data_IF_630671338173
#
_entry.id   IF_630671338173
#
_cell.length_a   1.000
_cell.length_b   1.000
_cell.length_c   1.000
_cell.angle_alpha   90.00
_cell.angle_beta   90.00
_cell.angle_gamma   90.00
#
_symmetry.space_group_name_H-M   'P 1'
#
loop_
_entity.id
_entity.type
_entity.pdbx_description
1 polymer ?
#
# COMPACT_ATOMS: atom_id res chain seq x y z
N UNK A 1 -9.62 -35.96 4.13
CA UNK A 1 -9.40 -35.63 2.55
C UNK A 1 -7.76 -35.49 2.06
N UNK A 2 -7.08 -36.12 1.06
CA UNK A 2 -5.93 -35.58 1.04
C UNK A 2 -5.70 -34.16 0.64
N UNK A 3 -4.61 -33.63 1.02
CA UNK A 3 -3.83 -32.32 1.42
C UNK A 3 -4.33 -31.32 -0.17
N UNK A 4 -3.94 -32.03 -1.52
CA UNK A 4 -4.06 -31.54 -2.62
C UNK A 4 -5.22 -31.53 -2.74
N UNK A 5 -6.75 -32.05 -2.72
CA UNK A 5 -7.96 -31.60 -2.86
C UNK A 5 -8.41 -30.83 -1.95
N UNK A 6 -7.81 -30.58 -0.88
CA UNK A 6 -8.03 -29.36 0.38
C UNK A 6 -7.82 -27.94 -0.72
N UNK A 7 -6.59 -27.97 -0.91
CA UNK A 7 -6.04 -26.96 -1.75
C UNK A 7 -6.45 -26.77 -3.21
N UNK A 8 -7.14 -27.53 -3.64
CA UNK A 8 -7.97 -27.15 -4.84
C UNK A 8 -9.21 -26.63 -4.94
N UNK A 9 -9.98 -27.16 -3.68
CA UNK A 9 -11.11 -26.50 -2.99
C UNK A 9 -10.97 -25.51 -2.67
N UNK A 10 -9.72 -24.93 -1.67
CA UNK A 10 -9.63 -23.31 -1.26
C UNK A 10 -9.08 -22.66 -2.51
N UNK A 11 -8.80 -23.21 -3.42
CA UNK A 11 -8.39 -22.36 -4.83
C UNK A 11 -9.41 -21.92 -6.08
N UNK A 12 -10.77 -22.91 -5.38
CA UNK A 12 -11.94 -23.03 -6.12
C UNK A 12 -12.82 -21.65 -5.55
N UNK A 13 -13.08 -21.75 -4.05
CA UNK A 13 -13.90 -20.73 -3.38
C UNK A 13 -13.62 -20.06 -2.53
N UNK A 14 -12.33 -19.28 -2.72
CA UNK A 14 -11.79 -17.99 -2.25
C UNK A 14 -12.01 -17.02 -3.82
N UNK A 15 -12.71 -15.97 -3.35
CA UNK A 15 -12.65 -15.26 -4.37
C UNK A 15 -11.20 -14.37 -4.91
N UNK A 16 -10.74 -14.49 -5.92
CA UNK A 16 -9.50 -14.17 -6.31
C UNK A 16 -9.38 -12.34 -5.79
N UNK A 17 -9.45 -11.50 -4.85
CA UNK A 17 -9.49 -10.38 -4.75
C UNK A 17 -8.20 -9.90 -5.64
N UNK A 18 -8.76 -8.52 -6.83
CA UNK A 18 -7.53 -8.08 -7.65
C UNK A 18 -6.74 -7.24 -6.55
N UNK A 19 -5.68 -7.30 -6.78
CA UNK A 19 -4.79 -6.59 -5.51
C UNK A 19 -4.98 -4.84 -5.63
N UNK A 20 -5.51 -4.16 -7.50
CA UNK A 20 -5.56 -3.10 -7.68
C UNK A 20 -6.98 -2.29 -7.20
N UNK A 21 -8.10 -3.02 -6.73
CA UNK A 21 -9.42 -3.01 -6.47
C UNK A 21 -9.23 -3.05 -4.66
N UNK A 22 -8.32 -4.13 -4.31
CA UNK A 22 -8.10 -4.18 -2.84
C UNK A 22 -6.87 -2.55 -2.53
N UNK A 23 -6.51 -2.00 -2.88
CA UNK A 23 -5.60 -1.09 -2.63
C UNK A 23 -6.39 0.39 -2.97
N UNK A 24 -7.28 0.51 -3.97
CA UNK A 24 -8.02 1.49 -4.53
C UNK A 24 -9.33 1.27 -2.89
N UNK A 25 -9.69 0.04 -2.69
CA UNK A 25 -10.54 -0.08 -1.38
C UNK A 25 -9.75 0.52 0.15
N UNK A 26 -8.73 0.26 0.10
CA UNK A 26 -8.14 0.61 1.41
C UNK A 26 -7.51 1.98 1.16
N UNK A 27 -7.26 2.94 0.39
CA UNK A 27 -7.47 3.80 0.10
C UNK A 27 -8.04 4.90 -0.08
N UNK A 28 -9.63 4.26 -0.60
CA UNK A 28 -10.47 4.76 -0.10
C UNK A 28 -11.00 5.10 1.05
N UNK A 29 -10.75 3.98 1.98
CA UNK A 29 -10.99 3.82 3.73
C UNK A 29 -10.96 4.69 4.48
N UNK A 30 -9.31 5.70 3.79
CA UNK A 30 -8.41 6.65 4.42
C UNK A 30 -9.70 7.92 4.65
N UNK A 31 -10.42 8.06 3.40
CA UNK A 31 -10.89 9.54 3.43
C UNK A 31 -11.98 9.48 3.52
N UNK A 32 -12.48 8.28 4.06
CA UNK A 32 -14.13 7.86 4.47
C UNK A 32 -14.10 7.99 5.57
N UNK A 33 -13.18 7.64 6.94
CA UNK A 33 -13.13 7.77 8.43
C UNK A 33 -12.80 9.02 9.18
N UNK A 34 -12.50 10.28 8.21
CA UNK A 34 -12.11 11.54 8.35
C UNK A 34 -13.69 12.36 8.72
N UNK A 35 -14.94 11.95 9.21
CA UNK A 35 -15.61 13.01 9.82
C UNK A 35 -15.19 13.55 10.97
N UNK A 36 -15.32 14.60 11.26
CA UNK A 36 -15.30 15.76 12.17
C UNK A 36 -16.63 16.50 13.10
N UNK A 37 -16.75 16.41 13.82
CA UNK A 37 -17.72 17.50 14.60
C UNK A 37 -16.90 19.11 14.76
N UNK A 38 -16.32 19.12 14.41
CA UNK A 38 -15.40 20.64 14.85
C UNK A 38 -15.83 21.28 12.76
N UNK A 39 -16.19 20.59 12.20
CA UNK A 39 -16.51 21.40 10.99
C UNK A 39 -18.10 20.81 10.87
N UNK A 40 -19.55 20.88 11.79
CA UNK A 40 -20.52 20.54 11.18
C UNK A 40 -21.04 20.29 10.02
N UNK A 41 -21.65 19.72 9.18
CA UNK A 41 -22.25 19.76 7.79
C UNK A 41 -23.67 20.41 7.95
N UNK A 42 -23.59 21.48 7.27
CA UNK A 42 -24.64 22.49 7.16
C UNK A 42 -26.08 22.04 6.66
N UNK A 43 -26.16 20.79 6.52
CA UNK A 43 -27.15 19.92 5.72
C UNK A 43 -28.26 19.47 7.06
N UNK A 44 -27.81 19.99 8.01
CA UNK A 44 -28.53 19.35 9.35
C UNK A 44 -28.81 20.25 9.85
N UNK A 45 -28.57 21.82 9.85
CA UNK A 45 -28.92 23.39 10.74
C UNK A 45 -30.34 23.17 10.44
N UNK A 46 -31.38 22.89 9.50
CA UNK A 46 -32.53 23.13 9.56
C UNK A 46 -33.37 22.02 10.37
N UNK A 47 -32.90 21.22 11.23
CA UNK A 47 -33.31 20.15 11.70
C UNK A 47 -33.07 19.92 13.46
N UNK A 48 -32.17 21.28 13.46
CA UNK A 48 -31.50 21.09 14.80
C UNK A 48 -30.39 20.02 15.08
N UNK A 49 -30.46 19.44 14.22
CA UNK A 49 -29.16 18.14 14.31
C UNK A 49 -27.94 18.48 13.96
N UNK A 50 -26.54 18.28 15.01
CA UNK A 50 -25.71 18.52 14.42
C UNK A 50 -24.75 17.07 14.15
N UNK A 51 -24.77 17.26 12.49
CA UNK A 51 -24.03 16.24 12.00
C UNK A 51 -22.59 16.26 11.63
N UNK A 52 -21.68 15.20 11.69
CA UNK A 52 -20.33 15.74 11.65
C UNK A 52 -19.81 16.02 10.12
N UNK A 53 -19.23 16.87 9.71
CA UNK A 53 -19.11 16.97 8.31
C UNK A 53 -17.78 16.46 7.94
N UNK A 54 -17.99 16.18 6.25
CA UNK A 54 -16.63 15.60 6.19
C UNK A 54 -15.59 16.26 6.00
N UNK A 55 -14.03 16.36 6.87
CA UNK A 55 -12.94 17.06 6.75
C UNK A 55 -12.42 17.07 5.02
N UNK A 56 -12.45 17.97 4.35
CA UNK A 56 -11.92 17.89 3.02
C UNK A 56 -10.88 18.44 3.02
N UNK A 57 -10.20 18.71 3.69
CA UNK A 57 -8.56 19.15 3.72
C UNK A 57 -7.67 18.03 4.17
N UNK A 58 -7.63 17.19 4.33
CA UNK A 58 -6.94 15.52 4.15
C UNK A 58 -6.39 15.35 3.04
N UNK A 59 -5.30 15.31 3.29
CA UNK A 59 -4.21 14.81 2.47
C UNK A 59 -4.01 13.02 2.44
N UNK A 60 -4.26 12.58 0.99
CA UNK A 60 -4.12 11.02 1.56
C UNK A 60 -2.36 10.97 1.63
N UNK A 61 -2.59 10.59 2.52
CA UNK A 61 -0.80 10.01 3.21
C UNK A 61 -0.83 8.69 2.95
N UNK A 62 -0.15 8.09 2.04
CA UNK A 62 -0.07 6.48 1.69
C UNK A 62 1.79 6.40 1.43
N UNK A 63 2.52 5.56 2.08
CA UNK A 63 3.67 4.95 2.14
C UNK A 63 3.51 3.86 0.87
N UNK A 64 4.76 3.71 0.33
CA UNK A 64 4.91 2.58 -0.69
C UNK A 64 6.19 2.30 -0.93
N UNK A 65 6.66 0.93 -0.69
CA UNK A 65 7.93 1.08 -0.53
C UNK A 65 8.24 -0.69 -1.69
N UNK A 66 8.98 -0.82 -2.68
CA UNK A 66 9.54 -1.71 -3.96
C UNK A 66 10.79 -2.34 -3.40
N UNK A 67 10.23 -3.89 -3.18
CA UNK A 67 11.45 -4.65 -3.23
C UNK A 67 12.21 -5.05 -4.08
N UNK A 68 13.59 -4.71 -4.33
CA UNK A 68 13.95 -4.39 -5.13
C UNK A 68 15.18 -6.36 -5.27
N UNK A 69 14.68 -6.71 -4.38
CA UNK A 69 15.38 -7.93 -3.78
C UNK A 69 14.80 -8.95 -5.55
N UNK A 70 16.24 -9.67 -6.18
CA UNK A 70 16.24 -10.44 -7.82
C UNK A 70 14.92 -11.24 -8.75
N UNK A 71 13.87 -11.06 -7.86
CA UNK A 71 12.57 -11.91 -7.82
C UNK A 71 11.55 -10.86 -8.69
N UNK A 72 12.23 -9.41 -8.18
CA UNK A 72 11.12 -8.47 -8.66
C UNK A 72 11.78 -7.45 -9.62
N UNK A 73 11.78 -7.58 -10.71
CA UNK A 73 12.19 -7.34 -11.97
C UNK A 73 11.89 -5.50 -12.19
N UNK A 74 12.91 -4.29 -12.74
CA UNK A 74 12.55 -3.20 -13.03
C UNK A 74 10.89 -2.73 -14.15
N UNK A 75 10.47 -4.06 -14.93
CA UNK A 75 9.07 -3.72 -15.44
C UNK A 75 7.85 -4.08 -14.43
N UNK A 76 8.01 -5.03 -13.64
CA UNK A 76 7.19 -5.53 -12.62
C UNK A 76 6.97 -4.24 -11.49
N UNK A 77 7.87 -3.31 -11.31
CA UNK A 77 7.91 -2.06 -10.11
C UNK A 77 7.28 -0.98 -11.11
N UNK A 78 7.60 -0.84 -12.38
CA UNK A 78 6.75 0.00 -13.39
C UNK A 78 5.34 0.03 -13.43
N UNK A 79 5.13 -1.38 -13.48
CA UNK A 79 3.66 -1.78 -13.76
C UNK A 79 2.80 -1.57 -12.52
N UNK A 80 3.58 -1.55 -11.20
CA UNK A 80 2.84 -1.43 -9.72
C UNK A 80 2.90 0.25 -10.16
N UNK A 81 3.99 0.73 -9.75
CA UNK A 81 3.60 1.92 -10.15
C UNK A 81 2.67 2.71 -10.93
N UNK A 82 2.78 2.72 -12.33
CA UNK A 82 1.57 3.23 -12.93
C UNK A 82 0.16 2.54 -12.34
N UNK A 83 -0.07 1.83 -11.78
CA UNK A 83 -1.42 1.33 -11.07
C UNK A 83 -1.42 2.21 -9.73
N UNK A 84 -0.71 2.13 -9.33
CA UNK A 84 -0.63 3.31 -8.43
C UNK A 84 -1.31 4.85 -8.40
N UNK A 85 0.04 5.37 -9.65
CA UNK A 85 -0.63 6.45 -10.20
C UNK A 85 -1.59 6.07 -10.91
N UNK A 86 -2.12 5.59 -11.16
CA UNK A 86 -3.86 5.65 -11.98
C UNK A 86 -4.79 5.79 -10.63
N UNK A 87 -4.66 5.28 -9.49
CA UNK A 87 -5.01 5.19 -8.50
C UNK A 87 -5.61 6.99 -7.58
N UNK A 88 -4.06 7.17 -7.54
CA UNK A 88 -4.09 8.32 -7.12
C UNK A 88 -4.20 9.67 -7.53
N UNK A 89 -4.21 9.71 -9.10
CA UNK A 89 -4.74 10.31 -10.15
C UNK A 89 -6.04 10.93 -10.41
N UNK A 90 -6.95 9.81 -9.35
CA UNK A 90 -8.30 9.87 -9.43
C UNK A 90 -8.63 10.49 -7.78
N UNK A 91 -7.83 11.72 -7.07
CA UNK A 91 -7.77 12.16 -6.00
C UNK A 91 -7.33 13.30 -5.83
N UNK A 92 -7.82 14.73 -5.94
CA UNK A 92 -7.01 15.94 -5.70
C UNK A 92 -5.93 16.49 -4.89
N UNK A 93 -6.06 15.85 -3.74
CA UNK A 93 -4.83 15.53 -2.35
C UNK A 93 -4.40 14.69 -2.60
N UNK A 94 -3.21 14.40 -2.57
CA UNK A 94 -2.30 13.11 -1.79
C UNK A 94 -0.77 13.68 -1.45
N UNK A 95 -0.17 12.36 -0.86
CA UNK A 95 0.92 12.09 -0.71
C UNK A 95 1.55 11.13 -0.55
N UNK A 96 2.43 10.68 -1.49
CA UNK A 96 3.10 8.98 -1.60
C UNK A 96 4.44 9.50 -0.75
N UNK A 97 4.90 8.81 -0.01
CA UNK A 97 6.11 8.77 0.33
C UNK A 97 7.10 7.53 -0.39
N UNK A 98 7.71 7.53 -1.38
CA UNK A 98 7.91 6.04 -2.57
C UNK A 98 9.52 6.05 -2.46
N UNK A 99 9.94 4.38 -1.85
CA UNK A 99 10.87 4.32 -1.87
C UNK A 99 10.78 2.71 -2.37
N UNK A 100 12.74 2.53 -2.46
CA UNK A 100 13.05 0.96 -2.86
C UNK A 100 13.52 0.45 -1.95
N UNK A 101 13.58 -0.99 -1.58
CA UNK A 101 14.44 -0.99 -0.68
C UNK A 101 15.06 -2.72 -0.59
N UNK A 102 15.91 -3.18 -0.18
CA UNK A 102 16.54 -4.28 0.15
C UNK A 102 16.73 -4.46 1.54
N UNK A 103 18.62 -4.20 2.39
CA UNK A 103 19.07 -4.76 3.33
C UNK A 103 18.68 -3.24 3.92
N UNK A 104 18.51 -1.95 2.61
CA UNK A 104 18.75 -0.16 3.19
C UNK A 104 17.46 0.40 2.18
N UNK A 105 17.27 1.44 2.84
CA UNK A 105 16.51 2.18 1.95
C UNK A 105 17.15 3.10 0.84
N UNK A 106 16.62 2.67 -0.16
CA UNK A 106 17.15 3.89 -1.77
C UNK A 106 15.94 4.44 -2.13
N UNK A 107 16.52 5.57 -2.91
CA UNK A 107 15.52 6.64 -3.69
C UNK A 107 14.37 7.24 -3.20
N UNK A 108 14.22 7.02 -1.56
CA UNK A 108 13.05 8.09 -1.21
C UNK A 108 12.71 8.92 -1.85
N UNK A 109 11.89 9.57 -2.22
CA UNK A 109 11.10 10.46 -2.80
C UNK A 109 9.68 10.72 -2.55
N UNK A 110 8.92 12.28 -2.10
CA UNK A 110 8.01 12.40 -1.59
C UNK A 110 7.20 12.98 -3.01
N UNK A 111 6.17 12.08 -3.50
CA UNK A 111 4.96 12.53 -4.37
C UNK A 111 4.25 13.17 -3.93
N UNK A 112 3.10 14.19 -4.45
CA UNK A 112 2.03 14.95 -4.81
C UNK A 112 1.39 15.09 -6.05
N UNK A 113 0.42 15.78 -5.98
CA UNK A 113 -0.40 15.71 -7.26
C UNK A 113 0.16 16.81 -7.87
N UNK A 114 1.12 17.63 -7.75
CA UNK A 114 1.86 18.61 -8.56
C UNK A 114 2.91 17.89 -9.37
N UNK A 115 3.43 16.10 -8.89
CA UNK A 115 4.81 16.20 -9.27
C UNK A 115 4.59 14.83 -9.24
N UNK A 116 3.37 14.13 -10.22
CA UNK A 116 2.73 12.78 -10.11
C UNK A 116 3.33 12.00 -10.95
N UNK A 117 3.66 12.91 -12.07
CA UNK A 117 4.56 12.21 -13.08
C UNK A 117 5.67 11.44 -12.58
N UNK A 118 6.43 11.83 -11.81
CA UNK A 118 7.39 11.31 -11.49
C UNK A 118 7.31 10.27 -10.90
N UNK A 119 6.37 9.34 -10.51
CA UNK A 119 6.13 8.03 -10.28
C UNK A 119 6.54 7.25 -11.98
N UNK A 120 6.10 7.61 -12.65
CA UNK A 120 6.40 6.89 -14.13
C UNK A 120 7.71 6.86 -14.83
N UNK A 121 8.71 8.08 -13.98
CA UNK A 121 9.94 8.41 -14.37
C UNK A 121 11.29 7.55 -13.03
N UNK A 122 10.45 6.86 -12.23
CA UNK A 122 10.91 6.87 -10.87
C UNK A 122 11.87 5.38 -11.46
N UNK A 123 12.95 5.45 -10.41
CA UNK A 123 14.10 4.25 -10.90
C UNK A 123 14.44 3.49 -9.75
N UNK A 124 14.03 2.34 -10.04
CA UNK A 124 13.99 1.37 -8.97
C UNK A 124 15.64 1.10 -8.19
N UNK A 125 16.23 1.65 -7.41
CA UNK A 125 17.63 0.83 -6.97
C UNK A 125 17.60 -0.32 -5.64
N UNK A 126 18.43 -0.64 -5.77
CA UNK A 126 18.92 -2.30 -5.01
C UNK A 126 19.31 -3.59 -5.78
N UNK A 127 18.96 -4.17 -5.13
CA UNK A 127 19.65 -5.87 -5.51
C UNK A 127 20.42 -6.38 -4.69
N UNK A 128 20.19 -6.31 -3.22
CA UNK A 128 20.89 -6.86 -2.35
C UNK A 128 20.05 -7.94 -1.35
N UNK A 129 19.98 -8.57 -0.53
CA UNK A 129 19.17 -9.38 0.57
C UNK A 129 17.67 -8.94 0.58
N UNK A 130 16.63 -8.86 1.11
CA UNK A 130 15.47 -8.93 1.67
C UNK A 130 15.58 -8.31 3.04
N UNK A 131 15.21 -7.50 3.59
CA UNK A 131 15.15 -7.31 5.44
C UNK A 131 13.32 -5.82 5.19
N UNK A 132 12.73 -6.62 5.57
CA UNK A 132 11.43 -5.82 5.50
C UNK A 132 11.30 -4.66 6.48
N UNK A 133 11.98 -5.09 7.97
CA UNK A 133 12.31 -4.28 8.83
C UNK A 133 12.78 -2.87 9.18
N UNK A 134 13.83 -2.83 7.64
CA UNK A 134 14.48 -2.15 7.53
C UNK A 134 13.64 -0.99 7.29
N UNK A 135 12.23 -1.04 6.46
CA UNK A 135 11.30 -0.33 6.16
C UNK A 135 10.63 0.15 7.94
N UNK A 136 10.06 0.14 8.33
CA UNK A 136 9.82 0.59 10.12
C UNK A 136 10.84 1.43 10.73
N UNK A 137 12.28 0.81 10.49
CA UNK A 137 13.42 1.05 11.03
C UNK A 137 13.97 2.85 10.74
N UNK A 138 13.63 2.86 8.71
CA UNK A 138 13.52 4.32 8.37
C UNK A 138 12.56 5.51 8.78
N UNK A 139 11.38 4.28 8.51
CA UNK A 139 10.26 5.71 8.89
C UNK A 139 9.96 6.33 10.58
N UNK A 140 10.39 5.35 11.21
CA UNK A 140 11.12 5.83 12.92
C UNK A 140 11.88 6.76 13.05
N UNK A 141 12.97 6.06 12.10
CA UNK A 141 14.15 7.81 12.06
C UNK A 141 13.83 8.94 11.55
N UNK A 142 12.83 8.99 10.36
CA UNK A 142 12.35 10.07 9.95
C UNK A 142 11.10 10.47 10.13
N UNK A 143 10.73 10.37 10.85
CA UNK A 143 9.35 10.74 11.78
C UNK A 143 8.15 10.36 10.36
N UNK A 144 8.34 9.35 9.67
CA UNK A 144 7.24 9.54 8.68
C UNK A 144 6.26 8.45 9.70
N UNK A 145 4.86 8.67 9.55
CA UNK A 145 3.88 8.11 10.49
C UNK A 145 2.38 8.31 9.09
N UNK A 146 2.69 7.46 8.58
CA UNK A 146 1.56 7.13 7.37
C UNK A 146 0.33 6.23 8.00
N UNK A 147 -0.48 6.52 6.98
CA UNK A 147 -1.84 6.15 7.67
C UNK A 147 -2.19 4.60 6.58
N UNK A 148 -1.31 4.56 5.90
CA UNK A 148 -1.85 3.42 4.93
C UNK A 148 -0.10 3.02 4.84
N UNK A 149 0.55 1.77 4.83
CA UNK A 149 1.85 1.11 3.88
C UNK A 149 1.72 0.02 2.95
N UNK A 150 2.02 0.39 2.10
CA UNK A 150 1.72 -0.92 0.61
C UNK A 150 3.07 -1.52 0.33
N UNK A 151 3.54 -2.59 1.21
CA UNK A 151 4.74 -3.00 0.65
C UNK A 151 4.67 -3.83 -0.67
N UNK A 152 5.41 -3.80 -1.93
CA UNK A 152 5.70 -4.80 -3.08
C UNK A 152 6.58 -5.91 -3.09
N UNK A 153 5.75 -6.87 -3.14
CA UNK A 153 7.72 -7.90 -2.84
C UNK A 153 7.38 -9.16 -3.09
N UNK A 154 8.39 -10.01 -2.92
CA UNK A 154 8.02 -11.61 -3.40
C UNK A 154 7.71 -12.18 -2.23
N UNK A 155 7.66 -11.68 -1.09
CA UNK A 155 6.92 -12.31 0.32
C UNK A 155 8.28 -13.19 0.74
N UNK A 156 9.45 -13.07 0.45
CA UNK A 156 10.31 -13.82 1.01
C UNK A 156 11.38 -13.10 2.07
N UNK A 157 11.08 -12.60 3.55
CA UNK A 157 11.73 -12.02 4.11
C UNK A 157 12.69 -12.53 4.50
N UNK A 158 13.96 -12.28 4.88
CA UNK A 158 15.18 -12.76 5.78
C UNK A 158 15.24 -12.65 7.10
N UNK A 159 14.21 -12.35 7.25
CA UNK A 159 13.38 -11.92 9.05
C UNK A 159 12.50 -11.36 9.19
N UNK A 160 12.24 -10.93 10.08
CA UNK A 160 10.57 -10.64 10.33
C UNK A 160 9.85 -9.85 9.33
N UNK A 161 8.54 -9.34 9.28
CA UNK A 161 7.90 -8.97 8.41
C UNK A 161 7.17 -7.43 8.69
N UNK A 162 7.92 -7.16 9.82
CA UNK A 162 7.95 -6.07 10.53
C UNK A 162 7.22 -5.67 11.78
N UNK A 163 6.33 -4.32 12.03
CA UNK A 163 5.61 -4.09 13.02
C UNK A 163 4.29 -3.74 13.02
N UNK A 164 3.59 -4.59 13.58
CA UNK A 164 2.17 -4.56 13.09
C UNK A 164 1.65 -3.76 13.66
N UNK A 165 2.37 -2.64 14.49
CA UNK A 165 1.53 -1.84 15.43
C UNK A 165 1.65 -0.01 15.33
N UNK A 166 2.15 -0.39 13.97
CA UNK A 166 3.45 0.98 13.57
C UNK A 166 1.79 1.81 12.51
N UNK A 167 1.38 1.03 11.77
CA UNK A 167 0.53 1.46 10.61
C UNK A 167 -0.26 0.19 9.71
N UNK A 168 -1.43 0.68 9.62
CA UNK A 168 -1.94 -0.41 8.42
C UNK A 168 -0.98 -0.63 7.26
N UNK A 169 -0.99 -1.92 7.14
CA UNK A 169 0.28 -2.57 6.11
C UNK A 169 -0.59 -3.39 5.30
N UNK A 170 -0.34 -3.21 3.79
CA UNK A 170 -0.99 -4.23 2.69
C UNK A 170 0.42 -4.62 2.09
N UNK A 171 0.35 -5.87 1.66
CA UNK A 171 1.54 -6.87 1.19
C UNK A 171 1.17 -7.42 -0.03
N UNK A 172 1.81 -6.17 -1.40
CA UNK A 172 1.29 -7.04 -2.75
C UNK A 172 2.01 -8.05 -2.71
N UNK A 173 1.93 -9.27 -2.45
CA UNK A 173 3.04 -10.42 -3.09
C UNK A 173 3.02 -10.92 -4.81
N UNK A 174 3.93 -10.81 -5.34
CA UNK A 174 4.36 -11.13 -6.33
C UNK A 174 4.91 -12.83 -6.57
N UNK A 175 3.99 -13.86 -7.19
CA UNK A 175 4.69 -14.88 -7.48
C UNK A 175 4.53 -16.02 -6.61
N UNK A 176 4.53 -15.39 -5.24
CA UNK A 176 4.29 -16.56 -3.80
C UNK A 176 3.08 -16.78 -3.52
N UNK A 177 2.17 -17.59 -4.14
CA UNK A 177 1.12 -17.64 -3.61
C UNK A 177 0.34 -18.71 -2.41
N UNK A 178 1.83 -19.09 -1.58
CA UNK A 178 1.79 -19.28 -0.57
C UNK A 178 2.09 -18.30 0.48
N UNK A 179 2.80 -17.13 0.13
CA UNK A 179 3.10 -16.02 1.12
C UNK A 179 1.72 -15.66 2.34
N UNK A 180 1.89 -15.56 3.30
CA UNK A 180 0.99 -15.16 3.92
C UNK A 180 1.73 -14.51 5.17
N UNK A 181 1.49 -12.51 5.59
CA UNK A 181 1.73 -12.07 6.15
C UNK A 181 1.17 -12.27 7.62
N UNK A 182 1.85 -12.26 9.01
CA UNK A 182 1.39 -12.69 10.32
C UNK A 182 0.64 -11.38 10.62
N UNK A 183 0.50 -10.03 9.76
CA UNK A 183 -0.09 -8.79 10.09
C UNK A 183 -0.76 -8.28 8.69
N UNK A 184 -1.48 -7.45 8.99
CA UNK A 184 -2.17 -6.49 7.52
C UNK A 184 -2.85 -7.23 6.50
N UNK A 185 -2.86 -7.25 5.53
CA UNK A 185 -3.56 -7.77 4.15
C UNK A 185 -2.34 -7.99 3.44
N UNK A 186 -2.43 -9.44 2.78
CA UNK A 186 -1.70 -10.02 2.28
C UNK A 186 -2.59 -10.47 0.65
N UNK A 187 -2.01 -10.00 -0.24
CA UNK A 187 -2.86 -9.89 -1.90
C UNK A 187 -2.02 -10.28 -2.98
N UNK A 188 -2.23 -11.00 -3.55
CA UNK A 188 -1.49 -12.17 -4.44
C UNK A 188 -1.15 -10.90 -6.54
N UNK A 189 -0.33 -10.74 -6.54
CA UNK A 189 -0.27 -10.01 -7.83
C UNK A 189 0.23 -11.16 -8.41
N UNK A 190 -0.36 -11.50 -9.85
CA UNK A 190 -0.42 -12.41 -10.69
C UNK A 190 -0.24 -11.25 -12.05
N UNK A 191 0.86 -11.63 -12.60
CA UNK A 191 1.02 -10.78 -14.10
C UNK A 191 -0.33 -11.16 -14.96
N UNK A 192 -1.23 -10.44 -15.45
CA UNK A 192 -2.29 -10.78 -16.44
C UNK A 192 -1.46 -11.27 -17.67
N UNK A 193 -1.72 -12.37 -18.27
CA UNK A 193 -1.08 -13.06 -19.31
C UNK A 193 -1.52 -12.30 -20.92
#
# INVERSE_FOLDING_TARGET
VPGQIQRMIKDLTEPKMNWRELIRMNIQSIIRNDYSFMRPNRKGWHSGAILPGMKNDETIDVCVAIDMSGSIGDEDAKVFLSEIKGIMDQYQDFSINLWCFDTDIYNAQKITHDNSEDLLSYEPMGGGGTDFEANWTWMKENDVQPKKFIMFTDGYPCGGWGDPDYCDTIFVVKGNKDAEAPFGQTVIYEKEV
#
